data_IF_030769043422
#
_entry.id   IF_030769043422
#
_cell.length_a   1.000
_cell.length_b   1.000
_cell.length_c   1.000
_cell.angle_alpha   90.00
_cell.angle_beta   90.00
_cell.angle_gamma   90.00
#
_symmetry.space_group_name_H-M   'P 1'
#
loop_
_entity.id
_entity.type
_entity.pdbx_description
1 polymer ?
#
# COMPACT_ATOMS: atom_id res chain seq x y z
N UNK A 1 -8.30 6.25 -5.58
CA UNK A 1 -7.05 6.50 -4.53
C UNK A 1 -5.96 5.89 -5.10
N UNK A 2 -5.05 6.03 -5.50
CA UNK A 2 -3.66 5.14 -5.21
C UNK A 2 -3.33 5.09 -4.18
N UNK A 3 -3.00 3.70 -3.70
CA UNK A 3 -2.50 3.68 -1.94
C UNK A 3 -1.09 3.03 -2.24
N UNK A 4 -0.18 3.33 -1.59
CA UNK A 4 1.07 2.07 -1.29
C UNK A 4 0.68 1.78 0.23
N UNK A 5 0.69 0.75 0.74
CA UNK A 5 0.40 0.08 1.94
C UNK A 5 2.33 -0.09 2.58
N UNK A 6 2.37 0.48 3.92
CA UNK A 6 3.83 0.34 4.64
C UNK A 6 3.76 -0.45 5.94
N UNK A 7 3.72 -1.72 5.74
CA UNK A 7 3.37 -3.00 6.98
C UNK A 7 4.02 -3.94 6.61
N UNK A 8 4.89 -4.69 7.58
CA UNK A 8 5.75 -5.67 7.57
C UNK A 8 5.11 -7.07 8.08
N UNK A 9 4.15 -6.67 8.73
CA UNK A 9 3.24 -7.88 8.77
C UNK A 9 2.18 -8.37 7.84
N UNK A 10 2.33 -9.42 7.03
CA UNK A 10 1.32 -10.12 6.25
C UNK A 10 -0.28 -10.29 6.43
N UNK A 11 -0.55 -10.61 7.80
CA UNK A 11 -1.84 -10.55 8.44
C UNK A 11 -2.27 -8.72 8.37
N UNK A 12 -1.55 -8.35 8.64
CA UNK A 12 -1.71 -6.63 8.87
C UNK A 12 -2.03 -5.66 7.43
N UNK A 13 -1.50 -6.45 6.53
CA UNK A 13 -1.40 -6.25 5.04
C UNK A 13 -2.82 -6.56 4.84
N UNK A 14 -3.35 -8.17 4.56
CA UNK A 14 -4.30 -8.44 4.46
C UNK A 14 -5.63 -7.72 4.98
N UNK A 15 -5.73 -7.20 6.36
CA UNK A 15 -6.66 -6.46 6.60
C UNK A 15 -6.81 -5.28 6.42
N UNK A 16 -5.44 -4.78 6.10
CA UNK A 16 -6.10 -3.07 5.87
C UNK A 16 -6.13 -3.24 4.29
N UNK A 17 -5.80 -4.22 3.36
CA UNK A 17 -6.35 -4.24 1.85
C UNK A 17 -7.93 -3.99 2.11
N UNK A 18 -8.77 -5.41 2.98
CA UNK A 18 -10.16 -5.54 3.06
C UNK A 18 -10.87 -4.23 3.67
N UNK A 19 -10.10 -3.88 4.55
CA UNK A 19 -11.12 -2.60 5.80
C UNK A 19 -11.03 -1.60 4.37
N UNK A 20 -9.72 -1.30 3.16
CA UNK A 20 -10.01 -0.12 2.50
C UNK A 20 -10.81 -0.60 1.24
N UNK A 21 -10.70 -1.78 0.66
CA UNK A 21 -11.57 -1.94 -0.07
C UNK A 21 -13.61 -2.31 0.21
N UNK A 22 -13.64 -2.19 1.89
CA UNK A 22 -15.05 -2.39 2.34
C UNK A 22 -15.17 -1.08 2.29
N UNK A 23 -14.24 0.28 2.15
CA UNK A 23 -14.91 1.26 2.53
C UNK A 23 -14.91 2.27 1.00
N UNK A 24 -14.14 1.89 0.50
CA UNK A 24 -14.05 2.21 -1.11
C UNK A 24 -13.42 1.39 -1.87
N UNK A 25 -14.45 0.89 -2.54
CA UNK A 25 -14.09 -0.46 -3.56
C UNK A 25 -13.46 0.40 -4.92
N UNK A 26 -13.46 1.73 -5.24
CA UNK A 26 -12.52 2.11 -6.17
C UNK A 26 -11.60 2.86 -5.49
N UNK A 27 -10.47 1.98 -4.48
CA UNK A 27 -8.84 2.59 -4.13
C UNK A 27 -8.16 1.44 -5.48
N UNK A 28 -7.19 2.01 -5.10
CA UNK A 28 -6.23 1.16 -6.04
C UNK A 28 -4.87 1.13 -5.31
N UNK A 29 -5.16 -0.24 -4.93
CA UNK A 29 -3.11 -0.49 -4.32
C UNK A 29 -2.34 -0.91 -4.92
N UNK A 30 -1.58 0.25 -5.00
CA UNK A 30 -0.31 0.22 -6.27
C UNK A 30 1.48 -0.41 -5.96
N UNK A 31 1.03 -0.76 -4.23
CA UNK A 31 1.95 -1.54 -3.71
C UNK A 31 1.96 -2.15 -2.44
N UNK A 32 2.90 -2.53 -2.03
CA UNK A 32 2.82 -3.27 -0.98
C UNK A 32 4.50 -3.04 -0.39
N UNK A 33 4.55 -2.50 0.98
CA UNK A 33 6.11 -2.63 1.20
C UNK A 33 6.51 -2.54 2.45
N UNK A 34 7.71 -3.39 3.05
CA UNK A 34 7.73 -4.20 4.29
C UNK A 34 8.86 -3.18 5.24
N UNK A 35 9.03 -2.38 4.66
CA UNK A 35 10.53 -1.84 4.79
C UNK A 35 11.09 -0.13 4.56
N UNK A 36 11.45 0.81 5.15
CA UNK A 36 11.40 1.94 4.81
C UNK A 36 12.58 1.87 3.32
N UNK A 37 13.36 1.30 3.23
CA UNK A 37 14.34 1.09 1.89
C UNK A 37 13.53 0.91 0.84
N UNK A 38 13.11 -0.34 1.08
CA UNK A 38 11.67 -1.03 -0.43
C UNK A 38 11.14 0.10 -0.64
N UNK A 39 10.49 1.18 0.75
CA UNK A 39 9.05 2.04 0.68
C UNK A 39 9.76 3.19 -0.15
N UNK A 40 10.99 3.26 0.17
CA UNK A 40 12.14 4.62 -0.66
C UNK A 40 12.76 4.50 -1.77
N UNK A 41 12.86 3.12 -2.10
CA UNK A 41 12.95 2.39 -2.81
C UNK A 41 11.42 2.44 -4.49
N UNK A 42 10.68 2.24 -3.82
CA UNK A 42 9.60 2.40 -4.87
C UNK A 42 9.15 3.69 -4.75
N UNK A 43 8.67 4.36 -3.93
CA UNK A 43 8.70 6.00 -4.27
C UNK A 43 9.52 6.58 -5.52
N UNK A 44 10.27 6.50 -5.30
CA UNK A 44 11.68 7.08 -6.45
C UNK A 44 11.24 6.72 -8.18
N UNK A 45 10.65 5.35 -7.59
CA UNK A 45 10.79 4.39 -9.35
C UNK A 45 8.80 4.41 -10.17
N UNK A 46 8.21 5.11 -9.12
CA UNK A 46 6.98 4.50 -9.45
C UNK A 46 6.17 6.24 -9.14
N UNK A 47 4.80 6.60 -9.91
CA UNK A 47 4.21 7.96 -9.59
C UNK A 47 4.01 7.58 -8.00
N UNK A 48 3.67 8.87 -7.42
CA UNK A 48 3.36 9.24 -6.09
C UNK A 48 2.02 8.40 -5.53
N UNK A 49 1.60 7.90 -5.10
CA UNK A 49 0.51 7.49 -4.00
C UNK A 49 -0.31 9.09 -4.13
N UNK A 50 -1.55 8.83 -3.51
CA UNK A 50 -2.17 9.88 -2.97
C UNK A 50 -1.62 9.97 -1.59
#
# INVERSE_FOLDING_TARGET
>A
MNVLIVEDEDLAVKKLQKTLLLVDPGVNIVGVEDSIVSTVNWLQNNPEPD
#
